data_IF_590761959447
#
_entry.id   IF_590761959447
#
_cell.length_a   1.000
_cell.length_b   1.000
_cell.length_c   1.000
_cell.angle_alpha   90.00
_cell.angle_beta   90.00
_cell.angle_gamma   90.00
#
_symmetry.space_group_name_H-M   'P 1'
#
loop_
_entity.id
_entity.type
_entity.pdbx_description
1 polymer ?
#
# COMPACT_ATOMS: atom_id res chain seq x y z
N UNK A 1 -0.52 11.94 22.54
CA UNK A 1 -0.70 10.54 21.87
C UNK A 1 1.20 10.78 21.09
N UNK A 2 1.61 9.54 21.21
CA UNK A 2 2.52 9.05 20.45
C UNK A 2 2.68 9.00 19.22
N UNK A 3 3.11 9.53 18.26
CA UNK A 3 3.57 10.48 16.68
C UNK A 3 4.02 8.68 16.17
N UNK A 4 3.09 8.10 15.23
CA UNK A 4 3.44 6.68 14.38
C UNK A 4 4.36 7.43 13.68
N UNK A 5 6.19 6.70 14.00
CA UNK A 5 6.60 7.25 13.07
C UNK A 5 6.83 5.99 11.79
N UNK A 6 6.14 4.90 11.98
CA UNK A 6 5.99 3.58 10.29
C UNK A 6 4.57 2.79 10.33
N UNK A 7 4.74 3.03 8.84
CA UNK A 7 3.68 2.59 8.27
C UNK A 7 3.61 0.95 7.85
N UNK A 8 2.98 0.05 8.42
CA UNK A 8 2.57 -1.08 7.30
C UNK A 8 1.61 -1.20 6.84
N UNK A 9 1.00 -1.21 5.61
CA UNK A 9 -0.57 -1.22 4.46
C UNK A 9 -0.77 -2.66 4.99
N UNK A 10 0.22 -3.18 4.00
CA UNK A 10 -1.15 -4.81 3.92
C UNK A 10 0.40 -6.17 5.11
N UNK A 11 -0.56 -6.45 6.35
CA UNK A 11 0.00 -7.36 6.67
C UNK A 11 0.92 -8.56 6.38
N UNK A 12 0.81 -8.48 5.01
CA UNK A 12 1.91 -9.55 4.01
C UNK A 12 3.07 -8.50 3.69
N UNK A 13 3.32 -7.62 3.73
CA UNK A 13 3.89 -6.77 2.97
C UNK A 13 5.60 -7.66 3.79
N UNK A 14 6.64 -7.42 3.58
CA UNK A 14 7.88 -7.75 3.57
C UNK A 14 8.48 -5.86 3.97
N UNK A 15 8.15 -5.63 3.15
CA UNK A 15 8.48 -3.60 3.59
C UNK A 15 7.62 -2.77 4.63
N UNK A 16 8.27 -1.57 5.16
CA UNK A 16 7.80 -0.69 5.97
C UNK A 16 7.97 0.66 5.18
N UNK A 17 6.86 1.35 5.34
CA UNK A 17 6.77 3.05 5.18
C UNK A 17 7.81 3.46 6.47
N UNK A 18 8.35 4.48 5.97
CA UNK A 18 8.75 5.57 7.69
C UNK A 18 8.13 6.71 7.25
N UNK A 19 6.99 7.42 7.97
CA UNK A 19 6.60 8.02 7.95
C UNK A 19 7.10 9.49 8.58
N UNK A 20 8.56 9.78 8.80
CA UNK A 20 9.38 10.39 9.26
C UNK A 20 10.97 9.95 8.86
N UNK A 21 11.61 10.78 8.63
CA UNK A 21 13.55 10.69 8.74
C UNK A 21 13.44 9.61 9.98
N UNK A 22 14.02 8.52 9.62
CA UNK A 22 14.36 7.49 10.40
C UNK A 22 16.20 6.83 10.68
N UNK A 23 16.86 6.99 11.89
CA UNK A 23 18.37 6.89 11.66
C UNK A 23 19.00 5.48 11.74
N UNK A 24 20.17 4.80 11.54
CA UNK A 24 20.45 3.62 11.45
C UNK A 24 20.52 3.16 13.25
N UNK A 25 20.56 2.12 13.25
CA UNK A 25 20.44 1.74 15.13
C UNK A 25 19.02 2.22 15.81
N UNK A 26 18.46 2.99 15.31
CA UNK A 26 16.78 3.04 15.74
C UNK A 26 16.02 1.42 15.54
N UNK A 27 14.79 1.46 17.19
CA UNK A 27 14.76 0.08 16.65
C UNK A 27 12.96 0.42 16.77
N UNK A 28 12.22 -0.51 15.92
CA UNK A 28 10.66 -0.13 15.96
C UNK A 28 10.22 -1.50 16.45
N UNK A 29 9.50 -1.99 17.25
CA UNK A 29 8.37 -2.87 17.48
C UNK A 29 6.87 -2.83 16.21
N UNK A 30 7.02 -3.83 16.04
CA UNK A 30 5.89 -3.94 15.00
C UNK A 30 5.19 -5.32 15.72
N UNK A 31 4.12 -5.84 15.93
CA UNK A 31 3.52 -7.16 16.57
C UNK A 31 4.64 -7.43 17.45
N UNK A 32 4.97 -9.08 17.31
CA UNK A 32 5.87 -9.61 17.96
C UNK A 32 7.08 -9.99 17.31
N UNK A 33 7.56 -8.97 15.99
CA UNK A 33 8.77 -8.63 15.94
C UNK A 33 9.39 -7.26 16.30
N UNK A 34 10.83 -6.75 16.22
CA UNK A 34 11.75 -6.29 16.93
C UNK A 34 12.64 -5.77 15.13
N UNK A 35 12.36 -4.53 15.13
CA UNK A 35 13.66 -4.23 13.56
C UNK A 35 14.39 -2.88 13.89
N UNK A 36 15.35 -3.77 13.98
CA UNK A 36 16.80 -2.33 14.00
C UNK A 36 17.00 -2.04 12.49
N UNK A 37 16.99 -0.97 12.57
CA UNK A 37 17.45 0.09 10.81
C UNK A 37 19.24 -0.16 10.95
N UNK A 38 19.25 -0.95 10.12
CA UNK A 38 20.94 -0.73 9.72
C UNK A 38 21.29 0.39 8.36
N UNK A 39 20.59 1.31 8.18
CA UNK A 39 20.90 2.06 7.69
C UNK A 39 19.83 3.12 8.06
N UNK A 40 20.17 4.40 7.63
CA UNK A 40 19.02 5.82 7.73
C UNK A 40 18.01 5.57 6.57
N UNK A 41 16.80 5.80 6.85
CA UNK A 41 15.70 5.75 5.93
C UNK A 41 14.95 7.29 5.76
N UNK A 42 14.44 8.15 5.01
CA UNK A 42 14.01 9.10 4.75
C UNK A 42 12.33 8.99 4.99
N UNK A 43 11.90 9.60 4.97
CA UNK A 43 10.74 9.60 5.08
C UNK A 43 9.94 9.44 3.86
N UNK A 44 8.77 8.73 3.66
CA UNK A 44 8.63 8.15 2.23
C UNK A 44 9.13 7.44 1.70
N UNK A 45 10.05 6.84 2.35
CA UNK A 45 11.19 5.35 1.78
C UNK A 45 10.45 4.64 2.59
N UNK A 46 11.27 3.20 2.17
CA UNK A 46 10.70 1.89 2.87
C UNK A 46 12.37 1.30 3.63
N UNK A 47 11.79 0.22 4.21
CA UNK A 47 12.80 -0.62 4.86
C UNK A 47 12.42 -2.02 4.59
N UNK A 48 13.01 -2.93 4.80
CA UNK A 48 13.11 -4.34 5.03
C UNK A 48 12.40 -4.95 6.29
N UNK A 49 11.86 -5.60 6.23
CA UNK A 49 11.37 -6.26 7.46
C UNK A 49 11.56 -7.42 7.84
N UNK A 50 12.31 -8.28 6.81
CA UNK A 50 13.31 -9.67 6.56
C UNK A 50 14.43 -9.28 5.83
N UNK A 51 14.99 -11.16 6.03
CA UNK A 51 16.13 -10.29 5.35
C UNK A 51 15.66 -11.05 3.88
N UNK A 52 16.10 -10.70 2.40
CA UNK A 52 15.47 -10.48 1.45
C UNK A 52 16.62 -11.11 0.34
N UNK A 53 16.85 -12.27 0.13
CA UNK A 53 18.06 -12.86 -0.79
C UNK A 53 18.04 -12.12 -2.37
N UNK A 54 19.11 -12.13 -3.06
CA UNK A 54 19.35 -12.32 -4.29
C UNK A 54 17.93 -12.44 -5.02
N UNK A 55 16.92 -12.01 -6.10
CA UNK A 55 15.97 -12.54 -6.67
C UNK A 55 14.56 -12.23 -6.06
N UNK A 56 15.04 -12.45 -4.41
CA UNK A 56 13.88 -12.73 -3.61
C UNK A 56 12.65 -11.11 -3.72
N UNK A 57 11.47 -11.72 -3.77
CA UNK A 57 10.76 -10.58 -3.57
C UNK A 57 10.17 -9.69 -2.46
N UNK A 58 10.00 -7.97 -3.07
CA UNK A 58 9.60 -7.59 -2.38
C UNK A 58 8.11 -6.87 -2.45
N UNK A 59 7.49 -7.28 -1.56
CA UNK A 59 5.91 -6.84 -1.34
C UNK A 59 5.17 -5.49 -0.49
N UNK A 60 4.50 -5.00 -1.28
CA UNK A 60 3.85 -3.71 -0.68
C UNK A 60 2.01 -3.62 -1.11
N UNK A 61 1.76 -3.65 -0.02
CA UNK A 61 -0.15 -3.66 -0.53
C UNK A 61 -0.34 -5.03 -0.49
N UNK A 62 -0.13 -5.80 -0.05
CA UNK A 62 -0.40 -7.40 0.10
C UNK A 62 -0.10 -7.66 -1.16
N UNK A 63 1.10 -7.32 -2.47
CA UNK A 63 1.59 -7.68 -3.76
C UNK A 63 2.98 -7.45 -3.93
N UNK A 64 3.18 -8.23 -4.90
CA UNK A 64 4.75 -8.22 -5.00
C UNK A 64 4.85 -6.57 -5.97
N UNK A 65 6.04 -6.19 -5.72
CA UNK A 65 5.91 -4.79 -6.81
C UNK A 65 7.73 -4.74 -7.05
N UNK A 66 8.51 -5.76 -6.72
CA UNK A 66 9.79 -5.92 -7.12
C UNK A 66 10.60 -6.88 -6.63
N UNK A 67 11.86 -6.84 -7.07
CA UNK A 67 12.79 -8.35 -6.65
C UNK A 67 14.10 -7.27 -6.45
N UNK A 68 14.55 -8.15 -5.50
CA UNK A 68 16.16 -7.15 -4.92
C UNK A 68 16.88 -7.98 -5.44
N UNK A 69 17.88 -7.03 -6.00
CA UNK A 69 19.02 -6.97 -7.45
C UNK A 69 20.46 -7.46 -6.21
N UNK A 70 20.65 -7.45 -4.85
CA UNK A 70 21.38 -7.80 -4.26
C UNK A 70 20.63 -8.48 -3.22
N UNK A 71 21.12 -9.35 -2.13
CA UNK A 71 20.95 -9.10 -0.59
C UNK A 71 20.56 -8.18 -0.17
N UNK A 72 19.66 -8.25 0.97
CA UNK A 72 19.20 -7.22 1.56
C UNK A 72 18.95 -7.48 2.87
N UNK A 73 19.28 -6.83 4.23
CA UNK A 73 19.11 -7.64 5.59
C UNK A 73 17.61 -6.64 5.88
N UNK A 74 17.47 -7.51 6.98
CA UNK A 74 16.59 -6.97 7.83
C UNK A 74 16.66 -5.30 7.99
N UNK A 75 15.50 -4.33 8.11
CA UNK A 75 15.88 -3.31 8.40
C UNK A 75 17.12 -2.21 7.79
N UNK A 76 17.25 -2.98 6.56
CA UNK A 76 17.93 -1.88 5.42
C UNK A 76 16.85 -1.36 4.55
N UNK A 77 17.32 -0.25 4.04
CA UNK A 77 16.90 0.63 3.26
C UNK A 77 16.57 0.41 1.84
N UNK A 78 15.02 0.17 1.34
CA UNK A 78 14.39 -0.32 0.20
C UNK A 78 14.96 1.19 -0.85
N UNK A 79 16.23 1.02 -2.02
CA UNK A 79 16.08 1.66 -3.21
C UNK A 79 16.21 1.43 -4.29
N UNK A 80 16.39 2.63 -5.49
CA UNK A 80 16.07 1.86 -6.78
C UNK A 80 17.09 1.24 -6.82
N UNK A 81 18.49 1.31 -6.04
CA UNK A 81 19.91 0.42 -6.89
C UNK A 81 19.45 -1.06 -5.97
N UNK A 82 18.73 -1.44 -5.00
CA UNK A 82 18.94 -2.62 -4.46
C UNK A 82 17.39 -3.17 -5.03
N UNK A 83 16.34 -3.03 -5.43
CA UNK A 83 15.53 -3.55 -6.12
C UNK A 83 15.57 -3.00 -7.56
N UNK A 84 14.35 -3.98 -8.43
CA UNK A 84 14.09 -4.02 -9.67
C UNK A 84 12.44 -4.52 -9.80
N UNK A 85 11.77 -3.58 -10.53
CA UNK A 85 10.39 -3.92 -11.42
C UNK A 85 9.88 -5.14 -11.25
N UNK A 86 9.06 -5.54 -10.95
CA UNK A 86 8.13 -6.81 -10.73
C UNK A 86 7.35 -7.40 -10.82
N UNK A 87 6.37 -7.74 -11.33
CA UNK A 87 5.33 -7.78 -11.68
C UNK A 87 4.73 -9.40 -11.53
N UNK A 88 3.95 -10.09 -10.62
CA UNK A 88 3.46 -11.60 -10.39
C UNK A 88 3.00 -11.64 -12.09
N UNK A 89 3.19 -13.10 -12.81
CA UNK A 89 2.99 -13.30 -13.79
C UNK A 89 1.33 -13.33 -13.21
N UNK A 90 0.32 -13.38 -14.30
CA UNK A 90 -1.02 -13.18 -14.42
C UNK A 90 -1.52 -14.39 -15.02
N UNK A 91 -2.34 -15.33 -14.90
CA UNK A 91 -3.06 -16.36 -15.15
C UNK A 91 -4.46 -16.61 -14.92
N UNK A 92 -5.24 -16.73 -15.65
CA UNK A 92 -6.74 -17.10 -15.87
C UNK A 92 -7.08 -18.55 -14.96
N UNK A 93 -5.50 -19.52 -14.93
CA UNK A 93 -6.09 -20.70 -14.86
C UNK A 93 -6.34 -21.25 -13.50
N UNK A 94 -5.48 -20.41 -12.49
CA UNK A 94 -6.04 -20.95 -11.22
C UNK A 94 -6.53 -19.70 -10.52
N UNK A 95 -7.18 -18.80 -10.98
CA UNK A 95 -7.74 -17.79 -9.99
C UNK A 95 -8.99 -18.14 -9.40
N UNK A 96 -8.78 -18.61 -8.16
CA UNK A 96 -10.43 -18.69 -6.99
C UNK A 96 -10.85 -17.13 -7.04
N UNK A 97 -12.17 -18.04 -7.37
CA UNK A 97 -12.97 -16.33 -7.52
C UNK A 97 -12.86 -15.23 -6.06
N UNK A 98 -12.58 -14.41 -6.88
CA UNK A 98 -12.36 -13.10 -5.97
C UNK A 98 -13.70 -13.04 -5.51
N UNK A 99 -13.68 -13.11 -3.92
CA UNK A 99 -14.36 -12.48 -2.99
C UNK A 99 -14.52 -11.66 -2.57
N UNK A 100 -15.12 -10.63 -2.66
CA UNK A 100 -15.32 -9.12 -2.72
C UNK A 100 -16.15 -9.03 -1.21
N UNK A 101 -15.51 -8.74 -0.47
CA UNK A 101 -16.35 -8.46 0.81
C UNK A 101 -17.00 -7.03 1.04
N UNK A 102 -18.01 -6.60 0.48
CA UNK A 102 -18.22 -4.65 0.73
C UNK A 102 -18.02 -4.54 2.03
N UNK A 103 -17.56 -3.16 2.46
CA UNK A 103 -17.55 -2.64 3.93
C UNK A 103 -19.14 -2.71 4.21
N UNK A 104 -19.10 -2.07 4.87
CA UNK A 104 -20.24 -2.36 5.57
C UNK A 104 -21.01 -0.23 5.72
N UNK A 105 -21.11 -0.16 4.75
CA UNK A 105 -22.09 1.20 4.54
C UNK A 105 -23.54 1.71 5.25
N UNK A 106 -23.81 0.86 6.07
CA UNK A 106 -25.33 0.76 7.07
C UNK A 106 -25.24 2.36 7.54
N UNK A 107 -24.17 3.21 8.42
CA UNK A 107 -24.54 4.30 8.38
C UNK A 107 -24.65 5.16 8.25
N UNK A 108 -24.52 5.27 6.27
CA UNK A 108 -24.74 6.18 5.31
C UNK A 108 -25.72 5.84 4.32
N UNK A 109 -26.25 5.11 4.69
CA UNK A 109 -27.88 4.50 4.24
C UNK A 109 -29.16 5.47 4.09
N UNK A 110 -28.57 6.13 5.59
CA UNK A 110 -29.90 7.56 4.70
C UNK A 110 -29.47 8.95 4.71
N UNK A 111 -27.91 9.50 3.88
CA UNK A 111 -27.31 10.06 3.62
C UNK A 111 -28.22 10.64 2.33
N UNK A 112 -28.49 11.86 2.16
CA UNK A 112 -28.82 12.87 0.70
C UNK A 112 -27.96 13.55 0.80
N UNK A 113 -28.58 14.24 -1.10
CA UNK A 113 -27.75 15.33 -1.48
C UNK A 113 -28.89 15.99 -2.27
N UNK A 114 -28.75 17.03 -2.18
CA UNK A 114 -29.65 18.17 -3.03
C UNK A 114 -29.05 18.36 -4.44
N UNK A 115 -29.83 17.05 -5.35
CA UNK A 115 -29.27 16.92 -6.86
C UNK A 115 -30.29 17.19 -7.46
N UNK A 116 -30.32 17.34 -8.97
CA UNK A 116 -30.87 17.36 -10.18
C UNK A 116 -31.57 16.28 -10.85
N UNK A 117 -33.13 15.91 -9.80
CA UNK A 117 -33.42 14.71 -10.59
C UNK A 117 -33.62 14.45 -12.10
N UNK A 118 -33.19 13.59 -12.58
CA UNK A 118 -33.84 13.46 -14.43
C UNK A 118 -34.77 12.48 -14.13
N UNK A 119 -36.00 12.82 -15.45
CA UNK A 119 -36.84 11.97 -15.49
C UNK A 119 -36.76 10.66 -15.74
N UNK A 120 -35.38 9.63 -16.14
CA UNK A 120 -34.99 8.63 -15.78
C UNK A 120 -34.20 7.92 -14.10
N UNK A 121 -34.86 8.92 -13.56
CA UNK A 121 -34.62 8.86 -12.28
C UNK A 121 -32.99 8.65 -11.53
N UNK A 122 -31.88 8.87 -12.60
CA UNK A 122 -30.30 9.45 -11.72
C UNK A 122 -30.83 10.69 -11.79
N UNK A 123 -29.64 10.72 -10.68
CA UNK A 123 -29.36 12.14 -10.09
C UNK A 123 -28.32 13.16 -10.50
N UNK A 124 -27.79 14.31 -10.96
CA UNK A 124 -27.03 14.82 -11.68
C UNK A 124 -26.42 15.87 -9.87
N UNK A 125 -25.01 16.28 -9.90
CA UNK A 125 -24.70 16.75 -9.06
C UNK A 125 -24.51 18.59 -9.83
N UNK A 126 -24.30 18.60 -11.01
CA UNK A 126 -24.72 19.57 -11.77
C UNK A 126 -25.79 19.60 -12.63
N UNK A 127 -25.76 20.71 -13.04
CA UNK A 127 -27.14 20.94 -14.30
C UNK A 127 -26.36 21.82 -15.44
N UNK A 128 -25.62 21.26 -16.74
CA UNK A 128 -25.21 22.10 -17.68
C UNK A 128 -26.16 21.77 -18.72
N UNK A 129 -25.89 23.36 -19.49
CA UNK A 129 -26.52 22.89 -20.84
C UNK A 129 -25.26 22.74 -22.17
N UNK A 130 -25.33 21.68 -22.87
CA UNK A 130 -24.94 21.40 -23.86
C UNK A 130 -25.37 21.59 -24.98
N UNK A 131 -24.14 22.77 -25.98
CA UNK A 131 -25.10 22.72 -27.03
C UNK A 131 -23.71 21.98 -28.20
N UNK A 132 -24.33 21.25 -28.81
CA UNK A 132 -23.65 20.70 -30.12
C UNK A 132 -23.96 21.18 -31.47
N UNK A 133 -22.98 21.87 -32.43
CA UNK A 133 -22.64 21.98 -33.84
C UNK A 133 -23.90 20.85 -34.63
#
# INVERSE_FOLDING_TARGET
MIMQKILRIDSNDNLIVALKDLHAGESYSWDDDNITLVTDVKAKHKFATQDIPLDGIVSMYGTPVGKATRPIVKGEAITVDNIRHYAAPVTLEDVEPYHWQAPDVSEWSTRTFKGYVRDDGRVGTASYWLVFP
#
